data_IF_247848044400
#
_entry.id   IF_247848044400
#
_cell.length_a   1.000
_cell.length_b   1.000
_cell.length_c   1.000
_cell.angle_alpha   90.00
_cell.angle_beta   90.00
_cell.angle_gamma   90.00
#
_symmetry.space_group_name_H-M   'P 1'
#
loop_
_entity.id
_entity.type
_entity.pdbx_description
1 polymer ?
#
# COMPACT_ATOMS: atom_id res chain seq x y z
N UNK A 1 26.18 -37.69 10.54
CA UNK A 1 27.23 -36.39 9.77
C UNK A 1 26.57 -35.25 8.99
N UNK A 2 26.04 -36.09 7.89
CA UNK A 2 25.53 -35.15 6.50
C UNK A 2 24.46 -33.75 7.03
N UNK A 3 23.34 -34.52 7.83
CA UNK A 3 22.34 -34.02 8.53
C UNK A 3 22.94 -32.91 9.56
N UNK A 4 23.89 -32.84 10.26
CA UNK A 4 24.34 -31.85 11.24
C UNK A 4 24.97 -30.45 9.92
N UNK A 5 26.06 -30.96 9.32
CA UNK A 5 26.67 -30.19 8.06
C UNK A 5 25.34 -29.21 7.52
N UNK A 6 24.41 -30.03 7.24
CA UNK A 6 23.18 -28.90 6.40
C UNK A 6 22.84 -28.07 7.57
N UNK A 7 22.30 -28.26 8.24
CA UNK A 7 22.05 -27.63 9.44
C UNK A 7 22.92 -26.53 9.63
N UNK A 8 24.52 -26.64 9.54
CA UNK A 8 25.29 -25.96 10.21
C UNK A 8 25.50 -24.52 8.68
N UNK A 9 25.22 -25.06 7.47
CA UNK A 9 25.21 -24.55 6.67
C UNK A 9 24.13 -23.89 6.42
N UNK A 10 23.07 -24.41 6.29
CA UNK A 10 21.92 -23.78 6.70
C UNK A 10 22.06 -22.55 7.95
N UNK A 11 22.46 -22.80 9.07
CA UNK A 11 22.11 -21.88 10.07
C UNK A 11 23.52 -20.50 9.73
N UNK A 12 23.99 -20.77 9.22
CA UNK A 12 25.98 -19.74 8.69
C UNK A 12 24.97 -19.25 7.52
N UNK A 13 24.64 -19.76 6.73
CA UNK A 13 23.59 -19.05 5.63
C UNK A 13 22.20 -18.00 6.22
N UNK A 14 21.69 -18.69 6.97
CA UNK A 14 20.42 -17.40 7.02
C UNK A 14 20.94 -16.43 8.06
N UNK A 15 21.69 -17.15 8.99
CA UNK A 15 22.31 -15.72 9.96
C UNK A 15 23.07 -14.99 8.92
N UNK A 16 23.63 -15.04 8.13
CA UNK A 16 24.55 -14.45 7.22
C UNK A 16 23.29 -13.46 6.23
N UNK A 17 22.57 -14.31 5.85
CA UNK A 17 21.20 -13.77 4.92
C UNK A 17 20.34 -12.91 5.64
N UNK A 18 20.28 -12.94 7.01
CA UNK A 18 19.46 -12.01 7.98
C UNK A 18 20.40 -10.96 7.98
N UNK A 19 21.86 -10.99 8.57
CA UNK A 19 22.17 -9.89 8.50
C UNK A 19 22.30 -8.92 7.22
N UNK A 20 22.76 -9.44 5.75
CA UNK A 20 22.68 -8.86 4.46
C UNK A 20 21.25 -7.67 4.14
N UNK A 21 20.07 -8.09 4.77
CA UNK A 21 19.14 -7.74 4.04
C UNK A 21 17.93 -6.81 5.47
N UNK A 22 18.92 -6.53 6.60
CA UNK A 22 17.99 -6.00 7.64
C UNK A 22 16.38 -5.18 7.30
N UNK A 23 16.65 -4.74 5.70
CA UNK A 23 15.23 -3.44 5.79
C UNK A 23 14.10 -4.90 5.09
N UNK A 24 14.31 -5.65 4.46
CA UNK A 24 13.42 -6.99 4.26
C UNK A 24 12.92 -7.85 5.70
N UNK A 25 14.05 -7.97 6.45
CA UNK A 25 13.70 -8.56 7.49
C UNK A 25 12.65 -7.68 8.23
N UNK A 26 13.31 -6.22 8.51
CA UNK A 26 11.86 -5.12 9.16
C UNK A 26 10.32 -5.15 8.44
N UNK A 27 10.40 -5.31 6.95
CA UNK A 27 9.85 -5.51 6.18
C UNK A 27 8.11 -6.66 6.61
N UNK A 28 9.25 -7.92 6.41
CA UNK A 28 8.36 -8.77 7.04
C UNK A 28 7.76 -8.67 8.28
N UNK A 29 8.47 -8.36 9.39
CA UNK A 29 8.26 -8.23 10.67
C UNK A 29 7.08 -7.89 10.61
N UNK A 30 6.99 -6.56 10.17
CA UNK A 30 5.79 -5.21 9.84
C UNK A 30 4.93 -5.79 9.51
N UNK A 31 5.24 -6.93 8.07
CA UNK A 31 3.74 -7.46 7.63
C UNK A 31 2.59 -8.59 8.79
N UNK A 32 3.50 -8.85 9.15
CA UNK A 32 2.87 -9.70 10.28
C UNK A 32 2.32 -8.95 11.41
N UNK A 33 2.92 -7.60 11.53
CA UNK A 33 1.94 -7.12 12.98
C UNK A 33 0.68 -6.47 12.10
N UNK A 34 0.81 -6.17 10.18
CA UNK A 34 -0.44 -5.74 9.84
C UNK A 34 -1.36 -7.26 9.40
N UNK A 35 -1.23 -8.01 9.26
CA UNK A 35 -2.13 -8.91 9.14
C UNK A 35 -2.65 -9.37 10.70
N UNK A 36 -1.71 -9.62 11.82
CA UNK A 36 -2.32 -9.49 12.80
C UNK A 36 -3.51 -8.26 13.17
N UNK A 37 -3.34 -6.95 13.12
CA UNK A 37 -4.10 -5.90 13.38
C UNK A 37 -5.12 -6.31 12.11
N UNK A 38 -5.11 -5.96 10.87
CA UNK A 38 -6.23 -6.37 9.78
C UNK A 38 -7.13 -7.77 10.35
N UNK A 39 -6.71 -8.68 10.33
CA UNK A 39 -7.83 -9.96 11.09
C UNK A 39 -8.63 -9.31 12.12
N UNK A 40 -7.88 -8.21 12.93
CA UNK A 40 -9.22 -8.02 14.22
C UNK A 40 -10.26 -6.93 13.37
N UNK A 41 -10.63 -7.16 11.87
CA UNK A 41 -11.47 -6.12 11.51
C UNK A 41 -12.90 -6.72 11.40
N UNK A 42 -13.77 -6.17 11.39
CA UNK A 42 -15.27 -7.22 11.02
C UNK A 42 -15.65 -7.71 9.79
N UNK A 43 -15.42 -9.15 10.28
CA UNK A 43 -15.45 -9.95 8.89
C UNK A 43 -17.33 -9.63 8.09
N UNK A 44 -16.92 -9.05 6.85
CA UNK A 44 -18.22 -8.78 6.12
C UNK A 44 -18.78 -9.66 5.08
N UNK A 45 -17.90 -10.89 5.33
CA UNK A 45 -18.62 -11.67 3.98
C UNK A 45 -16.98 -12.10 3.37
N UNK A 46 -16.93 -13.22 2.25
CA UNK A 46 -15.41 -13.51 1.80
C UNK A 46 -14.62 -12.33 1.57
N UNK A 47 -14.89 -11.21 1.24
CA UNK A 47 -13.71 -10.24 1.06
C UNK A 47 -14.02 -9.06 2.23
N UNK A 48 -13.73 -8.64 2.99
CA UNK A 48 -13.39 -7.36 3.88
C UNK A 48 -12.74 -6.72 4.08
N UNK A 49 -12.69 -5.26 4.93
CA UNK A 49 -11.58 -4.39 4.92
C UNK A 49 -9.93 -4.75 5.66
N UNK A 50 -10.24 -6.10 6.19
CA UNK A 50 -8.49 -7.06 6.45
C UNK A 50 -8.45 -7.74 4.71
N UNK A 51 -9.13 -7.93 4.25
CA UNK A 51 -8.30 -8.28 3.08
C UNK A 51 -7.06 -8.07 2.18
N UNK A 52 -7.61 -6.56 1.92
CA UNK A 52 -5.80 -6.23 1.27
C UNK A 52 -4.94 -5.82 1.87
N UNK A 53 -5.54 -5.23 2.96
CA UNK A 53 -3.69 -5.41 4.04
C UNK A 53 -3.26 -6.47 4.38
N UNK A 54 -4.14 -8.06 4.24
CA UNK A 54 -3.53 -9.31 4.09
C UNK A 54 -3.22 -9.64 3.02
N UNK A 55 -3.45 -9.17 1.81
CA UNK A 55 -3.16 -9.66 0.52
C UNK A 55 -1.90 -9.09 0.38
N UNK A 56 -1.81 -7.74 0.78
CA UNK A 56 -0.42 -7.10 0.39
C UNK A 56 0.90 -7.65 1.21
N UNK A 57 0.70 -7.58 2.45
CA UNK A 57 1.41 -8.20 3.70
C UNK A 57 1.80 -9.45 3.45
N UNK A 58 1.17 -10.57 3.15
CA UNK A 58 1.24 -11.81 2.69
C UNK A 58 2.09 -11.70 1.21
N UNK A 59 2.18 -10.78 0.37
CA UNK A 59 2.90 -10.82 -1.24
C UNK A 59 3.99 -9.97 -0.41
N UNK A 60 4.30 -9.71 0.57
CA UNK A 60 5.44 -9.04 0.80
C UNK A 60 6.19 -9.56 1.60
N UNK A 61 5.86 -10.58 2.39
CA UNK A 61 6.07 -11.70 2.93
C UNK A 61 6.93 -13.03 1.97
N UNK A 62 5.79 -13.10 1.22
CA UNK A 62 6.32 -14.04 -0.27
C UNK A 62 7.86 -13.74 -0.98
N UNK A 63 7.72 -12.56 -1.40
CA UNK A 63 8.48 -11.80 -2.31
C UNK A 63 10.07 -11.61 -1.14
N UNK A 64 9.61 -11.09 -0.33
CA UNK A 64 10.96 -10.76 1.15
C UNK A 64 11.66 -12.37 1.21
N UNK A 65 10.71 -12.98 1.62
CA UNK A 65 11.45 -14.16 2.06
C UNK A 65 11.93 -15.22 0.94
N UNK A 66 11.89 -15.10 -0.78
CA UNK A 66 12.33 -15.26 -1.67
C UNK A 66 13.49 -14.22 -2.09
N UNK A 67 13.34 -13.11 -1.57
CA UNK A 67 15.01 -12.33 -1.94
C UNK A 67 15.71 -12.84 -0.79
N UNK A 68 15.68 -13.01 0.52
CA UNK A 68 16.19 -13.75 1.64
C UNK A 68 16.97 -14.57 1.20
N UNK A 69 16.38 -15.52 0.26
CA UNK A 69 16.47 -17.21 0.16
C UNK A 69 17.78 -17.58 -1.17
N UNK A 70 17.47 -16.11 -1.88
CA UNK A 70 18.10 -16.18 -2.53
C UNK A 70 19.70 -15.34 -2.91
N UNK A 71 19.99 -15.23 -1.87
CA UNK A 71 20.89 -14.36 -1.47
C UNK A 71 21.70 -13.17 -2.10
N UNK A 72 20.86 -12.75 -2.36
CA UNK A 72 20.71 -10.80 -3.32
C UNK A 72 21.50 -10.15 -2.29
N UNK A 73 22.75 -9.87 -2.08
CA UNK A 73 23.53 -8.83 -1.16
C UNK A 73 22.35 -7.73 -1.61
N UNK A 74 21.53 -6.72 -0.99
CA UNK A 74 21.32 -5.39 -1.36
C UNK A 74 22.26 -4.73 -0.49
N UNK A 75 23.34 -4.11 -1.31
CA UNK A 75 24.69 -2.78 -1.06
C UNK A 75 23.19 -1.93 -0.76
N UNK A 76 23.59 -1.51 0.48
CA UNK A 76 22.68 -0.20 0.54
C UNK A 76 23.54 0.98 0.21
N UNK A 77 23.46 1.82 -0.68
CA UNK A 77 24.27 2.87 -1.38
C UNK A 77 23.30 3.94 -0.27
N UNK A 78 24.27 4.51 0.29
CA UNK A 78 24.20 5.31 1.29
C UNK A 78 24.11 6.23 -0.26
N UNK A 79 22.89 6.88 -0.72
CA UNK A 79 22.89 8.28 -1.76
C UNK A 79 22.76 9.13 -0.52
N UNK A 80 23.16 10.41 -1.36
CA UNK A 80 22.94 11.68 -0.43
C UNK A 80 21.80 11.71 -0.77
N UNK A 81 21.07 11.58 0.70
CA UNK A 81 19.10 11.41 0.55
C UNK A 81 19.06 13.54 0.18
N UNK A 82 18.06 13.34 -0.25
CA UNK A 82 17.52 14.85 -0.30
C UNK A 82 16.17 14.61 -0.10
N UNK A 83 16.23 15.36 1.46
CA UNK A 83 14.93 15.26 2.58
C UNK A 83 13.62 15.91 1.75
N UNK A 84 14.26 17.03 0.68
CA UNK A 84 13.41 17.71 0.18
C UNK A 84 11.78 17.29 -0.41
N UNK A 85 11.93 16.27 -1.19
CA UNK A 85 10.84 16.30 -1.83
C UNK A 85 10.17 15.12 -1.29
N UNK A 86 10.34 13.80 -0.20
CA UNK A 86 9.98 13.12 0.79
C UNK A 86 8.91 14.19 1.86
N UNK A 87 9.77 15.32 2.07
CA UNK A 87 8.64 15.99 2.88
C UNK A 87 7.60 17.08 1.90
N UNK A 88 7.76 17.32 0.96
CA UNK A 88 6.75 17.91 0.32
C UNK A 88 5.64 16.94 -0.28
N UNK A 89 6.06 16.05 -0.30
CA UNK A 89 4.90 14.80 -0.56
C UNK A 89 3.86 14.22 0.66
N UNK A 90 5.14 14.20 1.85
CA UNK A 90 4.39 14.23 3.25
C UNK A 90 3.18 15.21 3.46
N UNK A 91 3.94 16.57 2.88
CA UNK A 91 3.37 18.04 3.45
C UNK A 91 1.97 17.63 2.42
N UNK A 92 1.93 17.23 1.19
CA UNK A 92 0.79 17.28 0.35
C UNK A 92 -0.33 15.81 1.05
N UNK A 93 -0.15 15.00 2.03
CA UNK A 93 -0.58 13.67 1.99
C UNK A 93 -1.50 14.49 3.33
N UNK A 94 -0.55 14.83 4.73
CA UNK A 94 -0.86 15.41 5.22
C UNK A 94 -2.10 16.58 5.16
N UNK A 95 -1.72 17.49 3.90
CA UNK A 95 -2.92 18.48 3.58
C UNK A 95 -4.45 17.69 3.36
N UNK A 96 -4.07 16.77 2.13
CA UNK A 96 -4.87 15.93 2.08
C UNK A 96 -5.66 15.42 2.92
N UNK A 97 -5.44 14.65 4.01
CA UNK A 97 -6.49 14.43 5.38
C UNK A 97 -6.81 15.10 6.01
N UNK A 98 -6.09 15.95 6.36
CA UNK A 98 -6.86 16.91 7.13
C UNK A 98 -8.19 17.88 6.00
N UNK A 99 -8.06 17.79 5.14
CA UNK A 99 -9.33 18.50 4.29
C UNK A 99 -9.98 17.23 4.23
N UNK A 100 -10.33 16.07 4.02
CA UNK A 100 -11.00 14.52 3.61
C UNK A 100 -12.54 14.75 4.80
N UNK A 101 -12.58 15.63 5.94
CA UNK A 101 -13.65 15.48 6.94
C UNK A 101 -14.26 16.28 5.68
N UNK A 102 -14.00 17.46 5.08
CA UNK A 102 -14.78 18.33 4.26
C UNK A 102 -15.12 18.10 3.14
N UNK A 103 -14.32 17.54 2.47
CA UNK A 103 -13.86 16.97 0.83
C UNK A 103 -14.37 15.71 0.46
N UNK A 104 -14.56 14.73 1.42
CA UNK A 104 -14.60 13.37 1.55
C UNK A 104 -13.31 12.46 0.79
N UNK A 105 -13.39 11.40 0.72
CA UNK A 105 -12.53 10.68 -0.30
C UNK A 105 -12.43 11.15 -1.45
N UNK A 106 -13.21 10.92 -2.28
CA UNK A 106 -13.29 11.04 -3.79
C UNK A 106 -13.06 12.60 -4.46
N UNK A 107 -13.44 13.50 -3.78
CA UNK A 107 -13.24 15.34 -3.99
C UNK A 107 -11.88 15.40 -3.54
N UNK A 108 -11.41 15.05 -2.45
CA UNK A 108 -10.06 15.50 -1.54
C UNK A 108 -8.62 13.81 -2.39
N UNK A 109 -9.06 13.42 -3.35
CA UNK A 109 -8.21 12.23 -3.74
C UNK A 109 -8.05 13.26 -5.23
N UNK A 110 -9.30 13.64 -5.81
CA UNK A 110 -9.76 14.41 -7.04
C UNK A 110 -8.91 15.76 -7.23
N UNK A 111 -8.38 16.45 -5.75
CA UNK A 111 -7.62 17.45 -5.76
C UNK A 111 -6.15 17.12 -5.54
N UNK A 112 -5.96 16.20 -4.23
CA UNK A 112 -5.00 15.76 -4.27
C UNK A 112 -3.49 15.34 -5.59
N UNK A 113 -4.29 14.25 -6.01
CA UNK A 113 -3.45 13.77 -7.24
C UNK A 113 -3.00 14.84 -8.08
N UNK A 114 -3.87 15.82 -8.73
CA UNK A 114 -3.34 16.69 -9.41
C UNK A 114 -1.59 17.24 -9.42
N UNK A 115 -2.09 17.56 -7.75
CA UNK A 115 -0.94 18.52 -7.05
C UNK A 115 0.06 17.60 -7.02
N UNK A 116 -0.20 16.07 -6.73
CA UNK A 116 1.13 15.34 -6.58
C UNK A 116 1.86 14.98 -7.09
N UNK A 117 0.72 14.61 -9.07
CA UNK A 117 1.33 14.70 -10.20
C UNK A 117 1.92 15.49 -10.98
N UNK A 118 1.58 16.82 -10.73
CA UNK A 118 2.12 17.91 -11.29
C UNK A 118 3.84 18.25 -10.40
N UNK A 119 3.71 17.68 -9.50
CA UNK A 119 4.70 18.08 -8.31
C UNK A 119 5.88 17.28 -8.74
N UNK A 120 5.28 15.92 -8.97
CA UNK A 120 6.32 14.81 -9.34
C UNK A 120 6.36 14.87 -11.22
N UNK A 121 6.70 16.00 -12.02
CA UNK A 121 6.91 16.61 -13.17
C UNK A 121 6.32 15.80 -14.01
N UNK A 122 5.11 14.90 -13.63
CA UNK A 122 4.04 14.53 -14.91
C UNK A 122 3.29 15.88 -15.36
N UNK A 123 3.56 16.27 -16.80
CA UNK A 123 3.04 17.41 -17.33
C UNK A 123 1.68 17.27 -18.24
N UNK A 124 1.83 15.84 -18.63
CA UNK A 124 0.73 15.13 -19.76
C UNK A 124 -0.46 15.83 -19.08
N UNK A 125 -1.29 16.65 -19.63
CA UNK A 125 -2.52 16.58 -19.68
C UNK A 125 -4.07 15.58 -19.41
N UNK A 126 -3.53 14.95 -20.74
CA UNK A 126 -4.76 13.71 -20.74
C UNK A 126 -3.78 12.53 -19.55
N UNK A 127 -3.10 12.39 -19.65
CA UNK A 127 -2.43 11.58 -18.12
C UNK A 127 -2.78 11.89 -16.63
N UNK A 128 -2.55 13.16 -16.56
CA UNK A 128 -3.08 13.93 -15.10
C UNK A 128 -4.47 14.27 -14.81
N UNK A 129 -5.14 14.20 -15.90
CA UNK A 129 -7.04 14.19 -15.86
C UNK A 129 -7.57 12.68 -15.33
N UNK A 130 -7.01 11.70 -16.42
CA UNK A 130 -7.06 10.14 -16.46
C UNK A 130 -6.57 9.67 -15.07
N UNK A 131 -5.51 10.03 -14.67
CA UNK A 131 -4.92 9.65 -13.35
C UNK A 131 -5.85 10.00 -11.85
N UNK A 132 -6.46 11.10 -12.39
CA UNK A 132 -6.61 12.37 -11.07
C UNK A 132 -7.96 11.38 -11.11
N UNK A 133 -8.91 11.66 -12.12
CA UNK A 133 -10.46 10.99 -11.85
C UNK A 133 -10.10 10.04 -12.00
N UNK A 134 -9.54 8.57 -12.53
CA UNK A 134 -9.81 7.51 -12.84
C UNK A 134 -9.34 6.65 -11.43
N UNK A 135 -7.76 6.87 -10.93
CA UNK A 135 -7.51 6.32 -9.93
C UNK A 135 -8.49 6.39 -8.45
N UNK A 136 -9.33 7.31 -8.02
CA UNK A 136 -10.13 7.87 -7.17
C UNK A 136 -11.60 6.97 -7.68
N UNK A 137 -12.12 7.20 -8.63
CA UNK A 137 -13.00 6.39 -8.70
C UNK A 137 -13.20 4.97 -9.13
N UNK A 138 -11.97 4.11 -9.42
CA UNK A 138 -11.26 3.26 -9.20
C UNK A 138 -11.14 2.49 -7.95
N UNK A 139 -10.78 3.03 -7.09
CA UNK A 139 -10.45 2.87 -5.82
C UNK A 139 -11.55 2.86 -4.83
N UNK A 140 -12.42 4.08 -5.07
CA UNK A 140 -14.04 4.40 -4.75
C UNK A 140 -14.49 2.70 -4.67
N UNK A 141 -14.90 2.09 -6.11
CA UNK A 141 -15.08 0.71 -6.23
C UNK A 141 -14.36 -0.07 -5.63
N UNK A 142 -12.96 -0.40 -5.91
CA UNK A 142 -12.11 -1.42 -4.89
C UNK A 142 -12.77 -0.99 -3.43
N UNK A 143 -12.34 -0.26 -2.73
CA UNK A 143 -12.84 0.03 -1.25
C UNK A 143 -14.08 0.06 -0.66
N UNK A 144 -15.04 0.79 -1.51
CA UNK A 144 -16.47 1.28 -1.08
C UNK A 144 -16.77 -0.38 -1.44
N UNK A 145 -17.05 -1.30 -2.32
CA UNK A 145 -17.88 -2.04 -2.88
C UNK A 145 -17.24 -3.04 -2.92
N UNK A 146 -16.31 -3.54 -2.90
CA UNK A 146 -15.58 -4.65 -3.50
C UNK A 146 -15.02 -5.05 -1.96
N UNK A 147 -14.38 -4.25 -0.86
CA UNK A 147 -13.91 -4.44 0.21
C UNK A 147 -14.70 -4.15 1.40
N UNK A 148 -15.90 -3.42 1.26
CA UNK A 148 -16.89 -2.76 1.86
C UNK A 148 -15.94 -2.13 2.98
N UNK A 149 -15.32 -1.28 2.65
CA UNK A 149 -14.75 -0.38 3.41
C UNK A 149 -15.52 1.19 3.48
N UNK A 150 -15.48 1.51 4.38
CA UNK A 150 -16.84 2.61 4.68
C UNK A 150 -15.21 4.35 4.23
N UNK A 151 -15.62 4.42 3.42
CA UNK A 151 -14.62 6.10 2.80
C UNK A 151 -15.56 6.96 2.78
N UNK A 152 -14.74 8.11 4.19
CA UNK A 152 -15.05 9.43 4.38
C UNK A 152 -16.03 9.99 2.95
N UNK A 153 -17.39 10.50 3.35
CA UNK A 153 -18.46 11.05 2.59
C UNK A 153 -18.17 12.83 3.04
N UNK A 154 -17.89 14.15 1.77
CA UNK A 154 -17.61 15.02 2.17
C UNK A 154 -19.07 15.91 2.20
N UNK A 155 -19.18 17.31 2.68
CA UNK A 155 -20.13 17.91 2.75
C UNK A 155 -21.19 17.91 1.18
N UNK A 156 -20.08 17.57 0.27
CA UNK A 156 -20.98 17.52 -1.36
C UNK A 156 -20.76 16.04 -1.12
N UNK A 157 -21.95 15.10 -1.51
CA UNK A 157 -21.31 13.39 -1.57
C UNK A 157 -21.38 13.13 -2.93
N UNK A 158 -20.32 13.50 -4.16
CA UNK A 158 -20.01 13.09 -4.94
C UNK A 158 -20.47 12.00 -5.42
N UNK A 159 -19.76 10.99 -4.49
CA UNK A 159 -19.95 9.85 -4.64
C UNK A 159 -21.57 9.00 -5.15
N UNK A 160 -22.62 10.23 -4.68
CA UNK A 160 -24.12 9.67 -5.03
C UNK A 160 -24.00 9.63 -6.62
N UNK A 161 -23.36 10.62 -7.19
CA UNK A 161 -23.45 10.73 -8.70
C UNK A 161 -23.09 9.34 -9.39
N UNK A 162 -22.00 8.22 -8.98
CA UNK A 162 -21.47 7.48 -9.57
C UNK A 162 -22.53 6.18 -10.13
N UNK A 163 -22.88 5.59 -10.66
CA UNK A 163 -23.78 4.84 -10.89
C UNK A 163 -23.31 3.99 -10.09
N UNK A 164 -24.47 2.97 -9.75
CA UNK A 164 -24.68 1.84 -8.63
C UNK A 164 -24.51 0.85 -9.81
N UNK A 165 -22.79 0.18 -10.14
CA UNK A 165 -22.28 -0.63 -10.82
C UNK A 165 -22.68 -1.76 -10.08
N UNK A 166 -23.80 -2.99 -10.50
CA UNK A 166 -23.57 -4.74 -9.80
C UNK A 166 -22.53 -5.03 -10.22
N UNK A 167 -21.31 -4.82 -9.63
CA UNK A 167 -20.47 -5.80 -9.35
C UNK A 167 -20.64 -7.15 -8.71
N UNK A 168 -20.47 -7.85 -9.38
CA UNK A 168 -21.75 -9.50 -9.14
C UNK A 168 -21.21 -10.21 -8.12
N UNK A 169 -20.36 -9.25 -7.42
CA UNK A 169 -19.94 -9.94 -5.80
C UNK A 169 -21.49 -9.81 -5.09
N UNK A 170 -22.36 -10.96 -5.59
CA UNK A 170 -23.57 -11.46 -4.52
C UNK A 170 -23.04 -11.92 -3.41
N UNK A 171 -23.35 -11.16 -2.45
CA UNK A 171 -22.96 -11.90 -0.94
C UNK A 171 -24.46 -12.25 -0.29
#
# INVERSE_FOLDING_TARGET
MIKQRIVEVVDRTSASALSSNPLTVGFVLFSFVVIFAASRFPDQGLVGPGFFPILISAGIIVFGVAEILSGTETELETADFNYGPPVIVLILLVAYVVLMPITGFLVGSMLFLPALLYYSQIRSTPFLVALSIGVPILLFYIFGRIFLVRLPEGIIPVSRLLPQIPLGVVF
#
